data_IF_751696310344
#
_entry.id   IF_751696310344
#
_cell.length_a   1.000
_cell.length_b   1.000
_cell.length_c   1.000
_cell.angle_alpha   90.00
_cell.angle_beta   90.00
_cell.angle_gamma   90.00
#
_symmetry.space_group_name_H-M   'P 1'
#
loop_
_entity.id
_entity.type
_entity.pdbx_description
1 polymer ?
#
# COMPACT_ATOMS: atom_id res chain seq x y z
N UNK A 1 -18.42 -12.24 -6.30
CA UNK A 1 -17.17 -10.55 -7.01
C UNK A 1 -15.70 -11.66 -6.16
N UNK A 2 -14.69 -11.35 -7.15
CA UNK A 2 -13.09 -11.73 -6.57
C UNK A 2 -12.50 -10.90 -6.17
N UNK A 3 -12.19 -10.72 -4.80
CA UNK A 3 -10.99 -9.78 -4.12
C UNK A 3 -9.98 -10.04 -4.74
N UNK A 4 -9.14 -9.64 -5.41
CA UNK A 4 -8.04 -9.87 -5.85
C UNK A 4 -6.78 -8.80 -4.99
N UNK A 5 -5.82 -9.33 -4.28
CA UNK A 5 -4.89 -8.98 -3.74
C UNK A 5 -3.88 -8.63 -5.24
N UNK A 6 -3.71 -7.58 -5.34
CA UNK A 6 -2.29 -7.31 -5.73
C UNK A 6 -2.25 -5.98 -5.58
N UNK A 7 -1.05 -5.93 -5.10
CA UNK A 7 -0.06 -5.28 -5.18
C UNK A 7 0.16 -4.34 -3.37
N UNK A 8 1.67 -4.70 -3.93
CA UNK A 8 2.48 -3.97 -2.61
C UNK A 8 3.75 -3.28 -3.84
N UNK A 9 2.93 -1.57 -4.00
CA UNK A 9 3.92 -1.11 -4.63
C UNK A 9 4.90 -0.61 -3.78
N UNK A 10 6.41 -0.87 -3.87
CA UNK A 10 7.27 0.02 -3.38
C UNK A 10 8.17 1.01 -4.44
N UNK A 11 8.36 1.96 -3.79
CA UNK A 11 7.70 3.42 -4.89
C UNK A 11 9.62 3.64 -4.72
N UNK A 12 10.22 2.91 -4.19
CA UNK A 12 11.34 3.18 -3.84
C UNK A 12 12.53 3.73 -4.92
N UNK A 13 12.12 2.94 -6.22
CA UNK A 13 13.31 3.72 -6.97
C UNK A 13 13.30 5.60 -7.08
N UNK A 14 11.88 5.63 -7.16
CA UNK A 14 11.37 7.15 -7.14
C UNK A 14 11.83 8.09 -5.72
N UNK A 15 11.63 6.79 -4.58
CA UNK A 15 12.07 8.07 -3.17
C UNK A 15 13.88 7.95 -3.02
N UNK A 16 14.80 7.22 -3.63
CA UNK A 16 15.81 7.34 -3.50
C UNK A 16 16.46 8.88 -3.58
N UNK A 17 15.95 9.52 -4.72
CA UNK A 17 16.46 10.95 -5.42
C UNK A 17 15.53 11.74 -4.49
N UNK A 18 14.67 11.37 -4.00
CA UNK A 18 13.78 12.41 -3.04
C UNK A 18 14.32 12.30 -1.09
N UNK A 19 14.83 13.66 -0.95
CA UNK A 19 15.19 13.63 0.52
C UNK A 19 13.86 13.95 1.38
N UNK A 20 12.94 13.42 1.27
CA UNK A 20 11.48 13.28 1.87
C UNK A 20 11.82 13.39 3.19
N UNK A 21 10.68 14.24 4.43
CA UNK A 21 10.36 14.35 5.62
C UNK A 21 9.42 13.00 5.41
N UNK A 22 9.14 13.00 7.44
CA UNK A 22 7.92 12.21 7.52
C UNK A 22 6.44 11.93 6.55
N UNK A 23 6.06 12.90 5.94
CA UNK A 23 4.61 13.32 5.37
C UNK A 23 5.20 12.21 3.53
N UNK A 24 6.12 11.80 3.82
CA UNK A 24 5.94 11.23 2.99
C UNK A 24 5.01 9.74 2.14
N UNK A 25 4.84 9.24 3.34
CA UNK A 25 3.29 8.27 2.72
C UNK A 25 2.39 9.24 2.22
N UNK A 26 2.11 10.48 2.34
CA UNK A 26 0.86 11.28 1.63
C UNK A 26 1.53 11.28 0.28
N UNK A 27 2.68 11.51 0.10
CA UNK A 27 3.12 12.12 -1.42
C UNK A 27 3.46 10.30 -2.14
N UNK A 28 3.94 9.73 -1.75
CA UNK A 28 3.76 8.00 -1.82
C UNK A 28 2.58 8.07 -2.84
N UNK A 29 1.55 7.63 -1.86
CA UNK A 29 0.13 7.54 -2.25
C UNK A 29 -0.55 8.24 -3.15
N UNK A 30 0.27 9.93 -3.44
CA UNK A 30 -0.55 10.63 -4.69
C UNK A 30 0.11 10.13 -5.59
N UNK A 31 1.23 9.72 -5.46
CA UNK A 31 2.42 9.22 -6.73
C UNK A 31 1.28 8.04 -7.91
N UNK A 32 0.98 7.08 -6.71
CA UNK A 32 0.30 5.69 -7.42
C UNK A 32 -1.29 6.52 -7.57
N UNK A 33 -1.86 7.11 -6.95
CA UNK A 33 -2.96 7.57 -6.86
C UNK A 33 -3.18 8.24 -8.97
N UNK A 34 -2.19 9.27 -9.42
CA UNK A 34 -2.31 9.40 -10.57
C UNK A 34 -2.09 8.34 -11.41
N UNK A 35 -1.17 7.11 -10.83
CA UNK A 35 -1.09 6.13 -11.97
C UNK A 35 -2.46 5.52 -12.09
N UNK A 36 -3.30 5.48 -10.93
CA UNK A 36 -4.44 4.75 -11.27
C UNK A 36 -5.18 5.31 -11.56
N UNK A 37 -5.49 6.65 -11.67
CA UNK A 37 -6.29 7.45 -12.30
C UNK A 37 -5.75 7.49 -13.94
N UNK A 38 -4.96 7.12 -14.28
CA UNK A 38 -5.08 6.88 -15.96
C UNK A 38 -5.71 5.24 -16.36
N UNK A 39 -6.06 4.76 -15.68
CA UNK A 39 -6.70 3.40 -15.46
C UNK A 39 -8.13 3.84 -16.70
N UNK A 40 -8.88 2.78 -17.55
CA UNK A 40 -10.20 2.88 -18.20
C UNK A 40 -11.34 3.76 -17.39
N UNK A 41 -12.02 3.89 -17.98
CA UNK A 41 -13.73 4.95 -17.48
C UNK A 41 -14.62 3.94 -16.60
N UNK A 42 -14.03 2.73 -16.93
CA UNK A 42 -14.83 1.12 -15.92
C UNK A 42 -13.66 0.77 -14.77
N UNK A 43 -12.93 1.70 -14.50
CA UNK A 43 -12.32 1.11 -13.51
C UNK A 43 -12.88 2.66 -12.78
N UNK A 44 -13.21 2.34 -11.47
CA UNK A 44 -13.63 3.66 -10.04
C UNK A 44 -12.63 3.20 -9.34
N UNK A 45 -11.85 3.89 -9.05
CA UNK A 45 -11.06 4.56 -7.57
C UNK A 45 -11.63 5.17 -6.62
N UNK A 46 -11.28 4.48 -5.43
CA UNK A 46 -11.46 4.79 -4.05
C UNK A 46 -10.16 5.52 -3.19
N UNK A 47 -10.00 6.27 -2.81
CA UNK A 47 -8.81 6.64 -2.16
C UNK A 47 -9.25 7.17 -0.97
N UNK A 48 -7.73 6.63 0.21
CA UNK A 48 -7.80 6.94 1.58
C UNK A 48 -8.91 6.57 2.21
N UNK A 49 -9.82 5.81 2.04
CA UNK A 49 -11.00 5.26 3.10
C UNK A 49 -10.35 4.68 4.44
N UNK A 50 -11.29 4.97 4.91
CA UNK A 50 -11.53 4.63 6.38
C UNK A 50 -12.51 3.61 6.84
N UNK A 51 -12.70 2.32 7.26
CA UNK A 51 -13.74 1.79 7.38
C UNK A 51 -13.47 1.07 9.24
N UNK A 52 -14.81 1.47 9.76
CA UNK A 52 -14.89 1.16 11.09
C UNK A 52 -15.61 -0.42 11.26
N UNK A 53 -15.44 -1.00 11.59
CA UNK A 53 -16.76 -2.45 12.09
C UNK A 53 -16.13 -3.29 13.73
N UNK A 54 -17.28 -3.08 14.56
CA UNK A 54 -17.06 -3.61 15.67
C UNK A 54 -15.62 -3.28 16.10
N UNK A 55 -15.82 -2.22 16.86
CA UNK A 55 -14.94 -1.56 17.09
C UNK A 55 -12.89 -1.51 16.65
N UNK A 56 -13.16 -2.13 15.89
CA UNK A 56 -12.10 -1.66 14.40
C UNK A 56 -11.86 -0.94 13.64
N UNK A 57 -10.92 -0.34 12.77
CA UNK A 57 -10.83 0.55 12.24
C UNK A 57 -9.40 0.14 11.25
N UNK A 58 -9.81 0.35 9.77
CA UNK A 58 -8.35 0.27 9.05
C UNK A 58 -8.60 1.43 7.86
N UNK A 59 -7.28 1.54 7.42
CA UNK A 59 -7.37 2.76 6.55
C UNK A 59 -6.79 2.25 5.29
N UNK A 60 -7.62 2.22 4.46
CA UNK A 60 -6.99 1.68 2.83
C UNK A 60 -6.63 2.32 1.99
N UNK A 61 -5.43 2.70 1.50
CA UNK A 61 -4.74 3.85 0.29
C UNK A 61 -5.57 3.69 -0.63
N UNK A 62 -5.80 2.79 -1.16
CA UNK A 62 -6.50 2.53 -2.63
C UNK A 62 -7.51 1.45 -3.06
N UNK A 63 -8.81 1.32 -3.09
CA UNK A 63 -9.71 0.67 -3.72
C UNK A 63 -9.71 0.75 -5.19
N UNK A 64 -9.76 -0.11 -6.25
CA UNK A 64 -10.26 -0.12 -7.28
C UNK A 64 -11.07 -1.11 -7.41
N UNK A 65 -12.18 -0.86 -8.60
CA UNK A 65 -13.41 -1.69 -8.76
C UNK A 65 -13.87 -1.96 -10.11
N UNK A 66 -13.41 -2.83 -10.44
CA UNK A 66 -13.46 -2.98 -11.76
C UNK A 66 -14.24 -4.33 -12.79
N UNK A 67 -14.67 -4.45 -13.66
CA UNK A 67 -15.31 -5.48 -14.12
C UNK A 67 -14.77 -7.16 -13.74
N UNK A 68 -12.98 -6.86 -13.73
CA UNK A 68 -12.57 -7.55 -13.03
C UNK A 68 -12.22 -8.11 -11.78
N UNK A 69 -12.62 -7.34 -11.35
CA UNK A 69 -12.68 -7.59 -9.57
C UNK A 69 -12.38 -6.21 -8.66
N UNK A 70 -12.28 -6.79 -7.58
CA UNK A 70 -11.78 -5.44 -6.92
C UNK A 70 -10.12 -5.65 -6.35
N UNK A 71 -9.56 -4.60 -6.86
CA UNK A 71 -8.26 -4.35 -5.84
C UNK A 71 -7.80 -4.11 -4.78
N UNK A 72 -7.17 -4.18 -3.94
CA UNK A 72 -6.38 -3.31 -2.85
C UNK A 72 -5.72 -2.99 -2.95
N UNK A 73 -4.89 -1.91 -2.55
CA UNK A 73 -3.72 -1.12 -3.35
C UNK A 73 -2.96 -0.70 -1.59
N UNK A 74 -1.94 -1.21 -1.00
CA UNK A 74 -1.37 -0.43 -0.23
C UNK A 74 -0.24 0.07 -0.61
N UNK A 75 0.24 1.58 -0.11
CA UNK A 75 1.47 2.10 -0.71
C UNK A 75 2.57 2.21 -0.13
N UNK A 76 3.61 1.91 -0.07
CA UNK A 76 4.96 1.77 0.61
C UNK A 76 6.01 2.52 0.03
N UNK A 77 6.34 3.91 0.18
CA UNK A 77 7.54 4.85 -0.18
C UNK A 77 8.38 5.06 0.50
N UNK A 78 9.04 3.92 0.73
CA UNK A 78 10.23 3.78 1.60
C UNK A 78 11.96 3.70 0.60
N UNK A 79 12.89 4.81 1.24
CA UNK A 79 13.65 4.58 0.79
C UNK A 79 14.76 3.58 1.27
N UNK A 80 16.43 3.19 0.16
CA UNK A 80 16.89 2.57 0.76
C UNK A 80 16.91 1.01 0.44
N UNK A 81 17.52 -0.05 1.26
CA UNK A 81 17.23 -1.29 0.91
C UNK A 81 16.28 -1.60 1.80
N UNK A 82 15.15 -2.65 0.84
CA UNK A 82 14.14 -2.93 1.69
C UNK A 82 14.61 -4.69 1.64
N UNK A 83 14.20 -5.26 3.00
CA UNK A 83 14.53 -6.92 2.58
C UNK A 83 13.71 -7.43 3.84
N UNK A 84 12.77 -8.58 3.47
CA UNK A 84 11.69 -8.96 4.31
C UNK A 84 11.33 -10.71 3.29
N UNK A 85 10.97 -11.64 4.09
CA UNK A 85 10.09 -12.73 3.59
C UNK A 85 9.05 -12.31 3.23
N UNK A 86 8.32 -13.26 1.97
CA UNK A 86 6.62 -13.43 2.04
C UNK A 86 6.09 -13.61 4.00
N UNK A 87 6.85 -14.36 4.74
CA UNK A 87 6.20 -14.93 5.85
C UNK A 87 6.71 -14.24 7.02
N UNK A 88 7.69 -13.50 6.74
CA UNK A 88 8.09 -12.69 8.44
C UNK A 88 7.32 -11.52 8.48
N UNK A 89 7.05 -11.35 9.89
CA UNK A 89 6.45 -10.73 10.56
C UNK A 89 6.70 -9.42 10.39
N UNK A 90 7.88 -9.19 10.59
CA UNK A 90 8.97 -7.61 10.01
C UNK A 90 9.53 -7.76 8.78
N UNK A 91 9.76 -6.09 8.08
CA UNK A 91 10.63 -6.40 7.13
C UNK A 91 11.53 -5.73 7.70
N UNK A 92 12.73 -5.04 7.24
CA UNK A 92 14.05 -4.05 7.60
C UNK A 92 14.11 -3.21 6.16
N UNK A 93 13.56 -2.01 6.76
CA UNK A 93 14.36 -0.83 5.87
C UNK A 93 15.90 -0.46 6.16
N UNK A 94 16.86 -0.43 5.41
CA UNK A 94 17.92 0.07 5.81
C UNK A 94 18.92 1.39 4.91
N UNK A 95 19.09 2.02 5.73
CA UNK A 95 19.32 3.43 4.99
C UNK A 95 20.79 4.16 5.37
N UNK A 96 21.92 3.70 4.78
CA UNK A 96 23.43 3.80 5.29
C UNK A 96 23.48 2.65 6.42
N UNK A 97 23.51 3.26 7.49
CA UNK A 97 23.85 2.23 8.89
C UNK A 97 22.95 2.28 9.40
N UNK A 98 21.74 2.96 9.22
CA UNK A 98 20.44 2.63 10.19
C UNK A 98 20.18 1.64 9.69
N UNK A 99 18.91 0.62 10.45
CA UNK A 99 18.20 0.15 10.20
C UNK A 99 16.66 0.12 11.38
N UNK A 100 15.72 -0.07 10.34
CA UNK A 100 14.16 0.02 10.81
C UNK A 100 13.25 -1.18 10.52
N UNK A 101 12.54 -1.41 11.57
CA UNK A 101 11.74 -2.48 10.94
C UNK A 101 10.48 -2.15 11.07
N UNK A 102 9.62 -2.54 9.81
CA UNK A 102 8.25 -2.08 9.60
C UNK A 102 7.47 -3.86 9.35
N UNK A 103 5.87 -3.35 9.77
CA UNK A 103 5.24 -4.28 9.04
C UNK A 103 5.24 -4.94 7.96
N UNK A 104 5.19 -6.55 8.00
CA UNK A 104 4.86 -6.97 6.38
C UNK A 104 3.88 -6.68 5.74
N UNK A 105 4.48 -5.16 4.64
CA UNK A 105 3.06 -4.91 4.04
C UNK A 105 2.12 -6.14 3.34
N UNK A 106 2.64 -7.10 3.06
CA UNK A 106 1.67 -8.40 2.42
C UNK A 106 0.84 -8.98 3.27
N UNK A 107 1.56 -8.99 4.36
CA UNK A 107 0.49 -9.36 5.00
C UNK A 107 -0.83 -8.15 5.79
N UNK A 108 -0.09 -6.97 6.40
CA UNK A 108 -0.77 -5.44 6.01
C UNK A 108 -2.05 -5.59 5.01
N UNK A 109 -1.78 -5.92 3.96
CA UNK A 109 -2.50 -5.57 3.04
C UNK A 109 -3.21 -7.17 2.68
N UNK A 110 -3.30 -8.33 3.19
CA UNK A 110 -4.18 -9.23 3.19
C UNK A 110 -5.14 -8.95 4.51
N UNK A 111 -4.36 -8.05 5.49
CA UNK A 111 -5.77 -7.72 6.36
C UNK A 111 -6.50 -7.37 6.11
N UNK A 112 -6.38 -6.49 5.23
CA UNK A 112 -7.66 -5.09 4.31
C UNK A 112 -8.44 -5.93 3.32
N UNK A 113 -8.07 -6.94 2.90
CA UNK A 113 -8.80 -7.79 2.32
C UNK A 113 -9.39 -8.57 3.14
N UNK A 114 -9.18 -9.11 4.05
CA UNK A 114 -9.96 -9.84 5.34
C UNK A 114 -11.20 -9.06 5.78
N UNK A 115 -10.78 -7.75 6.29
CA UNK A 115 -11.95 -6.72 6.90
C UNK A 115 -12.81 -6.46 5.75
N UNK A 116 -12.38 -6.24 4.55
CA UNK A 116 -13.02 -5.70 3.00
C UNK A 116 -14.40 -7.44 2.96
N UNK A 117 -14.13 -8.53 3.41
CA UNK A 117 -14.78 -9.51 3.08
C UNK A 117 -15.89 -10.21 4.28
N UNK A 118 -15.79 -8.94 5.23
CA UNK A 118 -16.90 -9.54 6.27
C UNK A 118 -18.25 -8.84 5.52
#
# INVERSE_FOLDING_TARGET
MHIVIIVIFFAVAIFIKLKMPMWKGKYSEKLVNNKIQELPEEYVVFNDLLFESSGYSTQIDHIVVSPYGVFVIETKGYKGWILGGENSEYWTQTIYKSKHQFYNPIKQNAGHVRFLHH
#
